data_IF_368426963217
#
_entry.id   IF_368426963217
#
_cell.length_a   1.000
_cell.length_b   1.000
_cell.length_c   1.000
_cell.angle_alpha   90.00
_cell.angle_beta   90.00
_cell.angle_gamma   90.00
#
_symmetry.space_group_name_H-M   'P 1'
#
loop_
_entity.id
_entity.type
_entity.pdbx_description
1 polymer ?
#
# COMPACT_ATOMS: atom_id res chain seq x y z
N UNK A 1 -33.72 -10.98 9.91
CA UNK A 1 -32.65 -9.82 8.45
C UNK A 1 -31.67 -9.40 9.94
N UNK A 2 -30.37 -9.74 9.50
CA UNK A 2 -29.25 -9.53 10.00
C UNK A 2 -28.14 -10.14 9.53
N UNK A 3 -28.20 -10.50 8.14
CA UNK A 3 -26.97 -11.35 7.69
C UNK A 3 -25.51 -10.54 7.46
N UNK A 4 -24.56 -9.65 8.91
CA UNK A 4 -23.58 -9.61 8.53
C UNK A 4 -22.86 -9.44 9.56
N UNK A 5 -22.61 -10.37 10.54
CA UNK A 5 -21.76 -10.74 11.93
C UNK A 5 -20.77 -11.60 11.56
N UNK A 6 -20.21 -11.80 10.51
CA UNK A 6 -18.83 -12.93 9.66
C UNK A 6 -17.62 -12.67 9.60
N UNK A 7 -17.45 -10.99 9.51
CA UNK A 7 -15.75 -10.91 9.69
C UNK A 7 -15.60 -9.92 10.47
N UNK A 8 -14.97 -10.60 11.39
CA UNK A 8 -14.23 -10.23 12.44
C UNK A 8 -13.61 -9.11 12.17
N UNK A 9 -13.75 -8.02 13.60
CA UNK A 9 -13.62 -7.03 13.70
C UNK A 9 -12.62 -5.80 12.61
N UNK A 10 -11.73 -6.35 12.02
CA UNK A 10 -10.46 -5.66 11.04
C UNK A 10 -10.22 -6.83 10.19
N UNK A 11 -10.64 -8.30 9.88
CA UNK A 11 -10.20 -9.15 8.84
C UNK A 11 -10.77 -8.15 7.03
N UNK A 12 -12.24 -7.66 7.19
CA UNK A 12 -12.79 -7.15 6.05
C UNK A 12 -11.67 -5.96 5.52
N UNK A 13 -11.78 -5.03 6.72
CA UNK A 13 -10.38 -4.16 6.06
C UNK A 13 -8.84 -4.12 5.49
N UNK A 14 -8.72 -5.69 5.95
CA UNK A 14 -7.46 -5.78 6.14
C UNK A 14 -7.41 -6.17 4.55
N UNK A 15 -8.69 -7.30 4.46
CA UNK A 15 -8.99 -7.45 2.91
C UNK A 15 -9.06 -6.58 2.35
N UNK A 16 -9.77 -5.74 2.18
CA UNK A 16 -10.48 -4.21 1.21
C UNK A 16 -8.58 -3.24 1.39
N UNK A 17 -7.69 -3.41 2.20
CA UNK A 17 -6.83 -2.71 1.91
C UNK A 17 -5.82 -3.65 0.66
N UNK A 18 -5.73 -4.90 1.33
CA UNK A 18 -4.90 -5.77 0.15
C UNK A 18 -5.44 -5.33 -0.96
N UNK A 19 -6.35 -5.77 -1.49
CA UNK A 19 -7.59 -5.41 -2.36
C UNK A 19 -7.22 -3.90 -3.24
N UNK A 20 -7.31 -3.09 -2.58
CA UNK A 20 -6.85 -1.88 -2.83
C UNK A 20 -5.01 -1.49 -3.05
N UNK A 21 -4.43 -2.18 -2.46
CA UNK A 21 -3.02 -1.80 -2.77
C UNK A 21 -2.10 -2.71 -4.03
N UNK A 22 -3.17 -3.65 -4.41
CA UNK A 22 -2.91 -4.86 -5.49
C UNK A 22 -3.80 -3.96 -6.77
N UNK A 23 -4.94 -3.10 -6.48
CA UNK A 23 -5.69 -2.72 -7.47
C UNK A 23 -4.87 -1.97 -8.71
N UNK A 24 -5.06 -1.52 -9.92
CA UNK A 24 -4.09 -1.14 -10.69
C UNK A 24 -4.54 -1.86 -12.18
N UNK A 25 -5.36 -2.80 -12.61
CA UNK A 25 -5.45 -3.44 -13.75
C UNK A 25 -5.56 -2.68 -14.78
N UNK A 26 -6.94 -1.18 -14.39
CA UNK A 26 -6.83 -0.70 -15.40
C UNK A 26 -5.26 0.08 -16.40
N UNK A 27 -4.66 0.58 -15.44
CA UNK A 27 -3.24 0.93 -16.25
C UNK A 27 -2.00 -0.35 -16.52
N UNK A 28 -2.13 -1.77 -16.35
CA UNK A 28 -1.84 -2.85 -17.31
C UNK A 28 -1.85 -2.17 -18.70
N UNK A 29 -3.25 -2.42 -19.30
CA UNK A 29 -2.91 -2.31 -21.09
C UNK A 29 -2.23 -0.84 -21.36
N UNK A 30 -2.31 0.32 -21.04
CA UNK A 30 -1.44 1.43 -21.18
C UNK A 30 0.20 1.20 -20.86
N UNK A 31 0.58 0.38 -19.95
CA UNK A 31 2.05 0.08 -19.41
C UNK A 31 2.32 -1.23 -20.42
N UNK A 32 1.40 -2.01 -20.91
CA UNK A 32 1.65 -3.13 -21.91
C UNK A 32 2.07 -2.17 -23.24
N UNK A 33 1.03 -1.22 -23.96
CA UNK A 33 1.59 -0.55 -25.12
C UNK A 33 2.46 0.58 -24.59
N UNK A 34 3.13 0.59 -23.90
CA UNK A 34 4.54 1.33 -23.83
C UNK A 34 5.75 0.50 -23.69
N UNK A 35 5.44 -0.45 -23.26
CA UNK A 35 6.63 -1.21 -23.81
C UNK A 35 7.13 -1.51 -24.98
N UNK A 36 8.05 -1.39 -25.46
CA UNK A 36 9.23 -1.76 -26.89
C UNK A 36 8.25 -3.03 -27.13
N UNK A 37 7.88 -2.96 -28.48
CA UNK A 37 7.44 -3.88 -29.32
C UNK A 37 8.16 -5.44 -29.28
N UNK A 38 9.52 -5.44 -29.25
CA UNK A 38 10.11 -6.78 -28.91
C UNK A 38 9.42 -7.58 -27.15
N UNK A 39 10.14 -6.53 -25.93
CA UNK A 39 9.34 -6.81 -25.01
C UNK A 39 8.50 -7.09 -24.55
N UNK A 40 7.10 -7.04 -25.05
CA UNK A 40 6.10 -7.01 -24.76
C UNK A 40 5.65 -8.02 -24.11
N UNK A 41 6.59 -9.78 -25.11
CA UNK A 41 6.26 -11.24 -24.16
C UNK A 41 6.87 -11.45 -22.81
N UNK A 42 7.54 -10.32 -22.51
CA UNK A 42 8.01 -10.32 -21.50
C UNK A 42 6.66 -9.52 -20.30
N UNK A 43 6.17 -8.76 -20.73
CA UNK A 43 5.28 -8.50 -19.59
C UNK A 43 4.66 -8.85 -18.64
N UNK A 44 4.13 -9.83 -19.01
CA UNK A 44 2.97 -10.89 -17.89
C UNK A 44 4.33 -11.17 -16.41
N UNK A 45 5.92 -11.66 -16.75
CA UNK A 45 6.68 -11.97 -15.74
C UNK A 45 7.29 -10.65 -15.42
N UNK A 46 7.62 -9.37 -15.99
CA UNK A 46 7.51 -8.03 -15.09
C UNK A 46 6.60 -7.56 -14.38
N UNK A 47 5.60 -7.99 -14.82
CA UNK A 47 4.38 -7.65 -14.16
C UNK A 47 4.22 -8.47 -12.75
N UNK A 48 4.34 -10.06 -12.50
CA UNK A 48 4.50 -10.74 -11.80
C UNK A 48 5.77 -10.66 -10.86
N UNK A 49 6.59 -10.26 -11.09
CA UNK A 49 8.25 -9.77 -10.04
C UNK A 49 7.82 -8.53 -9.72
N UNK A 50 7.06 -7.36 -10.20
CA UNK A 50 7.08 -6.21 -9.54
C UNK A 50 5.76 -6.63 -8.96
N UNK A 51 4.18 -7.00 -8.60
CA UNK A 51 3.19 -7.55 -7.97
C UNK A 51 3.98 -8.07 -6.36
N UNK A 52 4.89 -9.18 -6.95
CA UNK A 52 5.32 -10.34 -5.88
C UNK A 52 6.68 -8.98 -5.34
N UNK A 53 7.36 -8.59 -5.81
CA UNK A 53 8.25 -7.31 -5.16
C UNK A 53 7.25 -6.72 -3.80
N UNK A 54 6.50 -5.89 -4.55
CA UNK A 54 5.22 -4.68 -3.76
C UNK A 54 4.42 -5.92 -2.22
N UNK A 55 4.21 -7.14 -2.79
CA UNK A 55 3.97 -7.72 -1.78
C UNK A 55 4.59 -8.42 -0.75
N UNK A 56 5.79 -8.50 -0.98
CA UNK A 56 7.02 -8.46 -0.27
C UNK A 56 7.32 -7.59 0.60
N UNK A 57 7.91 -6.66 0.22
CA UNK A 57 7.68 -4.84 0.94
C UNK A 57 6.39 -4.94 1.60
N UNK A 58 5.48 -4.61 1.59
CA UNK A 58 4.18 -4.76 2.63
C UNK A 58 4.47 -5.78 3.67
N UNK A 59 4.54 -7.20 3.30
CA UNK A 59 4.73 -7.98 4.56
C UNK A 59 5.37 -7.73 4.97
N UNK A 60 6.48 -7.26 4.80
CA UNK A 60 8.20 -6.92 5.72
C UNK A 60 7.44 -5.78 6.36
N UNK A 61 7.34 -4.71 6.17
CA UNK A 61 6.40 -3.17 6.89
C UNK A 61 5.64 -4.17 7.64
N UNK A 62 4.45 -4.54 7.18
CA UNK A 62 3.38 -5.16 8.48
C UNK A 62 4.03 -6.00 9.54
N UNK A 63 5.00 -6.68 9.25
CA UNK A 63 5.94 -8.07 10.20
C UNK A 63 6.75 -6.38 11.23
N UNK A 64 7.62 -5.66 10.92
CA UNK A 64 8.14 -4.98 11.15
C UNK A 64 7.16 -3.85 12.11
N UNK A 65 6.02 -3.40 11.64
CA UNK A 65 4.89 -2.75 12.35
C UNK A 65 4.50 -3.67 13.79
N UNK A 66 4.12 -4.63 13.40
CA UNK A 66 3.79 -5.55 14.36
C UNK A 66 4.95 -5.70 15.35
N UNK A 67 6.28 -5.66 15.34
CA UNK A 67 7.27 -5.67 16.07
C UNK A 67 7.48 -5.18 16.71
N UNK A 68 7.11 -3.35 16.38
CA UNK A 68 7.56 -2.13 17.01
C UNK A 68 6.28 -1.90 17.96
N UNK A 69 4.56 -2.17 17.39
CA UNK A 69 3.96 -1.30 18.12
C UNK A 69 3.02 -2.51 19.14
N UNK A 70 3.44 -4.06 18.76
CA UNK A 70 2.34 -4.78 19.21
C UNK A 70 0.98 -5.09 19.13
N UNK A 71 0.02 -5.28 19.78
CA UNK A 71 -1.24 -5.56 19.40
C UNK A 71 -1.64 -4.04 19.86
N UNK A 72 -0.92 -2.93 20.18
CA UNK A 72 -1.76 -1.56 19.97
C UNK A 72 -1.29 -0.21 19.14
N UNK A 73 -1.59 -1.34 17.80
CA UNK A 73 -1.64 -0.56 16.13
C UNK A 73 -3.21 0.38 16.57
N UNK A 74 -2.60 1.29 16.71
CA UNK A 74 -3.87 2.52 16.01
C UNK A 74 -4.57 2.34 15.09
N UNK A 75 -5.45 3.07 14.34
CA UNK A 75 -5.80 3.06 12.95
C UNK A 75 -5.01 3.49 12.11
N UNK A 76 -3.93 4.27 12.42
CA UNK A 76 -2.92 4.54 11.60
C UNK A 76 -1.70 4.38 12.13
N UNK A 77 -0.72 3.83 11.53
CA UNK A 77 0.19 3.23 11.86
C UNK A 77 1.41 4.61 11.99
N UNK A 78 1.03 6.28 11.40
CA UNK A 78 1.96 6.79 11.34
C UNK A 78 1.58 7.77 12.64
N UNK A 79 0.17 7.75 13.21
CA UNK A 79 -0.15 8.52 14.46
C UNK A 79 1.13 7.73 15.56
N UNK A 80 0.93 6.38 15.16
CA UNK A 80 1.41 5.84 16.65
C UNK A 80 3.32 5.79 16.32
N UNK A 81 3.70 5.83 15.32
CA UNK A 81 5.06 6.46 15.20
C UNK A 81 5.36 7.79 15.46
N UNK A 82 4.64 9.08 15.48
CA UNK A 82 4.83 10.22 16.29
C UNK A 82 4.23 9.71 17.89
N UNK A 83 3.94 9.11 18.31
CA UNK A 83 3.86 8.78 20.19
C UNK A 83 5.26 7.77 20.43
N UNK A 84 5.39 7.19 19.88
CA UNK A 84 6.61 6.60 19.74
C UNK A 84 8.43 6.97 19.95
N UNK A 85 8.28 7.99 18.47
CA UNK A 85 9.29 8.74 18.24
C UNK A 85 9.05 10.10 17.34
N UNK A 86 9.40 11.63 18.19
CA UNK A 86 8.60 12.41 17.96
C UNK A 86 9.64 13.40 16.24
N UNK A 87 11.03 12.51 16.01
CA UNK A 87 11.38 13.22 14.86
C UNK A 87 11.40 12.27 13.78
N UNK A 88 11.00 10.51 14.26
CA UNK A 88 10.79 9.93 12.73
C UNK A 88 9.23 10.01 12.36
N UNK A 89 8.54 9.76 12.88
CA UNK A 89 6.96 10.25 12.91
C UNK A 89 7.16 11.65 12.24
N UNK A 90 7.48 12.42 12.51
CA UNK A 90 7.58 13.82 12.15
C UNK A 90 8.41 14.22 10.57
N UNK A 91 9.11 13.49 10.58
CA UNK A 91 9.56 12.96 8.96
C UNK A 91 8.90 12.14 7.69
N UNK A 92 8.21 11.19 8.65
CA UNK A 92 7.32 10.42 8.34
C UNK A 92 6.21 10.79 7.64
N UNK A 93 5.28 11.92 8.78
CA UNK A 93 4.39 12.43 8.27
C UNK A 93 4.83 13.63 6.82
N UNK A 94 5.59 14.14 7.37
CA UNK A 94 6.22 15.50 6.71
C UNK A 94 5.90 14.72 4.64
N UNK A 95 7.05 13.57 4.56
CA UNK A 95 7.06 12.97 3.44
C UNK A 95 5.86 12.57 2.59
N UNK A 96 4.72 12.51 3.67
CA UNK A 96 3.56 11.32 2.93
C UNK A 96 2.94 12.76 2.89
N UNK A 97 2.89 13.81 3.59
CA UNK A 97 1.68 14.93 3.04
C UNK A 97 2.95 15.85 2.01
N UNK A 98 4.11 15.81 1.83
CA UNK A 98 4.78 16.43 0.73
C UNK A 98 4.25 15.28 -1.09
N UNK A 99 4.56 13.98 -0.39
CA UNK A 99 4.13 13.37 -1.58
C UNK A 99 2.32 13.12 -2.00
N UNK A 100 2.12 13.40 -1.18
CA UNK A 100 0.10 13.57 -1.21
C UNK A 100 0.07 14.90 -1.77
N UNK A 101 0.56 15.88 -1.96
CA UNK A 101 0.78 17.18 -2.06
C UNK A 101 1.39 17.46 -3.87
N UNK A 102 1.95 16.55 -3.64
CA UNK A 102 3.19 16.33 -5.23
C UNK A 102 1.74 15.71 -6.33
N UNK A 103 1.55 14.66 -5.63
CA UNK A 103 0.57 13.61 -6.33
C UNK A 103 -0.66 14.36 -6.85
N UNK A 104 -1.18 15.14 -6.19
CA UNK A 104 -2.54 15.72 -6.62
C UNK A 104 -1.82 16.70 -7.84
N UNK A 105 -2.38 16.43 -8.88
CA UNK A 105 -2.20 17.66 -9.66
C UNK A 105 -2.22 18.65 -9.54
N UNK A 106 -1.53 19.69 -10.03
CA UNK A 106 -1.39 21.17 -9.52
C UNK A 106 -2.48 22.15 -10.63
N UNK A 107 -3.24 21.50 -10.84
CA UNK A 107 -4.52 21.66 -12.50
C UNK A 107 -5.76 21.64 -11.76
N UNK A 108 -6.22 20.84 -10.82
CA UNK A 108 -7.50 21.60 -10.38
C UNK A 108 -7.57 22.55 -9.71
#
# INVERSE_FOLDING_TARGET
LSHATLISDGFGTAIAMVLFCFGGHATLPSLHNQMQVEERHLFDRAVNIGFATAGACYALLAAAAYFVFGSCCADSITLTLIATSPIVGRVATVTVLLNALLAVPAWM
#
